data_IF_361864679759
#
_entry.id   IF_361864679759
#
_cell.length_a   1.000
_cell.length_b   1.000
_cell.length_c   1.000
_cell.angle_alpha   90.00
_cell.angle_beta   90.00
_cell.angle_gamma   90.00
#
_symmetry.space_group_name_H-M   'P 1'
#
loop_
_entity.id
_entity.type
_entity.pdbx_description
1 polymer ?
#
# COMPACT_ATOMS: atom_id res chain seq x y z
N UNK A 1 45.18 61.07 24.54
CA UNK A 1 45.72 59.40 24.41
C UNK A 1 44.68 58.56 24.28
N UNK A 2 45.44 57.84 23.63
CA UNK A 2 44.13 56.22 23.04
C UNK A 2 44.41 55.21 23.41
N UNK A 3 43.90 54.25 24.14
CA UNK A 3 44.14 53.23 24.29
C UNK A 3 43.32 52.10 23.38
N UNK A 4 44.88 51.28 23.49
CA UNK A 4 45.08 50.06 22.26
C UNK A 4 44.37 49.20 21.40
N UNK A 5 44.87 49.28 20.93
CA UNK A 5 43.57 47.94 19.88
C UNK A 5 43.90 46.35 20.10
N UNK A 6 43.87 46.32 21.18
CA UNK A 6 44.54 44.63 21.80
C UNK A 6 42.98 43.76 21.86
N UNK A 7 41.89 44.20 22.47
CA UNK A 7 40.78 43.64 23.24
C UNK A 7 39.98 42.97 22.47
N UNK A 8 39.55 43.24 21.01
CA UNK A 8 38.60 42.96 20.28
C UNK A 8 38.48 41.87 19.30
N UNK A 9 39.60 41.01 19.91
CA UNK A 9 39.76 40.03 18.55
C UNK A 9 39.48 38.44 19.16
N UNK A 10 39.16 38.37 20.40
CA UNK A 10 38.71 37.09 21.04
C UNK A 10 37.23 36.68 21.33
N UNK A 11 36.14 37.29 20.50
CA UNK A 11 34.75 37.42 20.84
C UNK A 11 33.53 36.73 19.11
N UNK A 12 34.89 36.25 18.48
CA UNK A 12 33.89 36.27 17.13
C UNK A 12 34.46 34.99 16.69
N UNK A 13 34.94 33.66 17.45
CA UNK A 13 35.13 32.40 17.03
C UNK A 13 34.06 31.19 18.26
N UNK A 14 32.57 31.00 18.64
CA UNK A 14 31.99 30.20 18.62
C UNK A 14 31.13 29.87 17.86
N UNK A 15 31.86 29.04 17.06
CA UNK A 15 31.10 28.62 15.98
C UNK A 15 29.97 27.24 16.14
N UNK A 16 28.88 28.34 16.10
CA UNK A 16 27.62 27.24 16.61
C UNK A 16 27.18 26.64 15.21
N UNK A 17 27.98 25.02 15.50
CA UNK A 17 27.54 24.47 14.08
C UNK A 17 27.02 23.19 15.05
N UNK A 18 25.96 23.74 15.62
CA UNK A 18 24.49 23.05 16.09
C UNK A 18 23.41 22.28 14.64
N UNK A 19 24.24 21.77 13.62
CA UNK A 19 23.73 21.10 12.39
C UNK A 19 21.98 21.13 13.37
N UNK A 20 21.00 21.04 12.64
CA UNK A 20 19.49 20.78 13.38
C UNK A 20 19.38 19.10 13.61
N UNK A 21 19.64 18.59 14.91
CA UNK A 21 19.38 17.24 14.64
C UNK A 21 18.13 16.73 14.12
N UNK A 22 18.26 16.20 12.80
CA UNK A 22 16.80 16.05 12.19
C UNK A 22 15.72 15.46 13.04
N UNK A 23 14.82 16.02 13.54
CA UNK A 23 13.76 15.11 14.22
C UNK A 23 13.45 14.09 13.46
N UNK A 24 13.72 12.57 13.97
CA UNK A 24 13.10 11.37 12.99
C UNK A 24 11.81 11.91 12.96
N UNK A 25 11.38 12.08 11.50
CA UNK A 25 9.48 12.14 11.78
C UNK A 25 9.24 10.53 12.13
N UNK A 26 8.60 10.37 13.02
CA UNK A 26 7.95 8.84 12.92
C UNK A 26 7.34 8.08 11.98
N UNK A 27 5.90 8.89 11.35
CA UNK A 27 5.34 9.00 10.33
C UNK A 27 6.26 8.12 8.96
N UNK A 28 7.42 9.72 8.75
CA UNK A 28 7.94 9.14 7.67
C UNK A 28 8.86 7.72 7.49
N UNK A 29 9.46 7.67 9.15
CA UNK A 29 10.22 5.95 9.23
C UNK A 29 9.23 5.47 8.81
N UNK A 30 8.06 5.47 9.79
CA UNK A 30 7.06 4.47 9.29
C UNK A 30 6.24 4.19 7.83
N UNK A 31 6.54 5.09 7.33
CA UNK A 31 5.94 4.60 5.78
C UNK A 31 7.21 4.30 4.98
N UNK A 32 8.74 4.67 5.39
CA UNK A 32 9.93 4.01 4.63
C UNK A 32 9.84 2.78 5.16
N UNK A 33 9.15 2.44 6.04
CA UNK A 33 9.66 0.39 6.73
C UNK A 33 8.67 0.14 5.90
N UNK A 34 7.13 0.15 5.87
CA UNK A 34 5.96 -0.32 5.02
C UNK A 34 6.94 -0.34 3.40
N UNK A 35 7.04 0.33 2.87
CA UNK A 35 7.52 0.61 1.11
C UNK A 35 8.15 -0.44 1.02
N UNK A 36 9.46 0.07 2.06
CA UNK A 36 10.41 -1.54 1.87
C UNK A 36 9.95 -2.78 2.30
N UNK A 37 8.91 -2.92 3.35
CA UNK A 37 8.20 -4.47 3.35
C UNK A 37 7.24 -4.61 2.26
N UNK A 38 6.57 -3.71 1.45
CA UNK A 38 5.51 -4.04 0.50
C UNK A 38 7.01 -4.67 -0.31
N UNK A 39 7.70 -3.87 -0.76
CA UNK A 39 8.85 -4.80 -2.01
C UNK A 39 9.54 -5.98 -1.79
N UNK A 40 9.81 -5.65 -0.54
CA UNK A 40 10.60 -7.42 -0.09
C UNK A 40 9.42 -8.46 -0.02
N UNK A 41 8.32 -8.45 0.23
CA UNK A 41 7.62 -9.05 0.30
C UNK A 41 6.98 -9.74 -1.13
N UNK A 42 6.65 -8.62 -1.82
CA UNK A 42 6.44 -8.39 -3.21
C UNK A 42 7.37 -9.69 -4.16
N UNK A 43 8.42 -9.17 -3.88
CA UNK A 43 9.46 -10.18 -4.38
C UNK A 43 9.87 -11.22 -4.46
N UNK A 44 10.26 -11.21 -3.24
CA UNK A 44 10.77 -12.54 -1.93
C UNK A 44 9.27 -13.73 -1.47
N UNK A 45 8.88 -12.63 -1.50
CA UNK A 45 7.16 -13.81 -0.52
C UNK A 45 7.80 -13.46 0.71
N UNK A 46 6.61 -14.19 1.80
CA UNK A 46 7.00 -13.99 3.05
C UNK A 46 8.03 -14.91 3.72
N UNK A 47 8.46 -16.26 3.51
CA UNK A 47 9.59 -16.89 3.98
C UNK A 47 10.85 -16.72 3.99
N UNK A 48 11.14 -15.78 2.67
CA UNK A 48 12.14 -15.34 2.30
C UNK A 48 12.59 -14.16 2.58
N UNK A 49 11.35 -13.19 2.85
CA UNK A 49 12.06 -11.69 2.88
C UNK A 49 12.49 -11.54 4.56
N UNK A 50 13.53 -10.96 4.97
CA UNK A 50 13.95 -11.39 6.32
C UNK A 50 13.81 -9.69 7.15
N UNK A 51 13.32 -9.81 8.43
CA UNK A 51 13.27 -8.54 9.10
C UNK A 51 14.76 -7.64 8.74
N UNK A 52 15.76 -8.45 8.64
CA UNK A 52 16.97 -7.53 8.55
C UNK A 52 17.32 -6.59 7.43
N UNK A 53 16.89 -7.89 6.36
CA UNK A 53 17.15 -7.06 5.02
C UNK A 53 16.27 -6.27 4.69
N UNK A 54 14.65 -6.07 5.34
CA UNK A 54 13.86 -5.08 4.98
C UNK A 54 14.02 -3.84 5.93
N UNK A 55 14.76 -3.69 7.72
CA UNK A 55 15.28 -3.14 7.57
C UNK A 55 16.46 -1.94 6.88
N UNK A 56 17.54 -2.85 6.19
CA UNK A 56 18.67 -2.12 5.62
C UNK A 56 17.80 -1.38 4.69
N UNK A 57 16.94 -1.97 3.85
CA UNK A 57 16.65 -1.35 2.43
C UNK A 57 15.22 0.04 3.04
N UNK A 58 15.01 -0.11 4.60
CA UNK A 58 14.40 1.37 4.63
C UNK A 58 15.26 2.33 5.49
N UNK A 59 16.08 2.00 5.42
CA UNK A 59 17.36 2.50 6.35
C UNK A 59 17.43 2.85 7.74
N UNK A 60 17.31 1.51 8.60
CA UNK A 60 16.78 1.76 10.00
C UNK A 60 17.30 0.18 10.77
N UNK A 61 17.60 0.50 11.95
CA UNK A 61 17.93 -0.96 12.22
C UNK A 61 16.93 -1.77 12.72
N UNK A 62 16.89 -3.08 12.77
CA UNK A 62 15.49 -4.13 13.39
C UNK A 62 15.42 -4.36 14.06
N UNK A 63 16.10 -3.63 15.53
CA UNK A 63 14.81 -3.51 16.42
C UNK A 63 14.13 -2.01 16.61
N UNK A 64 14.66 -1.12 15.59
CA UNK A 64 13.34 -0.40 15.53
C UNK A 64 12.67 -0.22 14.47
N UNK A 65 12.54 -1.48 13.58
CA UNK A 65 11.67 -1.60 13.02
C UNK A 65 10.62 -2.73 13.74
N UNK A 66 11.34 -3.39 14.53
CA UNK A 66 10.29 -4.07 15.59
C UNK A 66 9.17 -3.71 16.86
N UNK A 67 10.19 -2.51 16.85
CA UNK A 67 9.57 -1.73 17.87
C UNK A 67 8.34 -0.77 17.21
N UNK A 68 8.04 -0.60 15.88
CA UNK A 68 6.93 0.03 15.12
C UNK A 68 5.77 -1.03 14.77
N UNK A 69 6.56 -2.04 14.44
CA UNK A 69 5.07 -3.34 14.02
C UNK A 69 5.54 -4.30 14.88
N UNK A 70 6.08 -4.77 16.07
CA UNK A 70 6.02 -5.65 17.00
C UNK A 70 6.87 -7.26 16.26
N UNK A 71 6.27 -7.70 15.15
CA UNK A 71 6.31 -8.74 14.40
C UNK A 71 7.18 -9.16 13.14
N UNK A 72 7.22 -9.67 12.48
CA UNK A 72 7.32 -10.15 10.60
C UNK A 72 5.78 -10.57 10.59
N UNK A 73 5.53 -10.66 11.23
CA UNK A 73 3.22 -11.32 11.14
C UNK A 73 3.06 -9.75 11.02
N UNK A 74 3.04 -8.75 12.33
CA UNK A 74 2.36 -7.54 12.29
C UNK A 74 2.90 -6.77 11.08
N UNK A 75 4.10 -6.63 10.87
CA UNK A 75 4.57 -5.86 9.86
C UNK A 75 4.07 -6.14 8.16
N UNK A 76 3.72 -7.75 8.28
CA UNK A 76 3.49 -7.76 6.55
C UNK A 76 1.96 -7.65 6.76
N UNK A 77 1.28 -7.92 7.43
CA UNK A 77 -0.48 -7.56 7.40
C UNK A 77 -0.50 -5.98 7.45
N UNK A 78 0.00 -5.34 8.37
CA UNK A 78 0.13 -3.60 8.09
C UNK A 78 0.50 -3.64 6.32
N UNK A 79 1.74 -4.03 6.14
CA UNK A 79 2.06 -3.69 4.53
C UNK A 79 1.01 -3.99 4.09
N UNK A 80 0.02 -5.28 3.66
CA UNK A 80 -0.89 -5.61 2.90
C UNK A 80 -2.05 -4.28 3.07
N UNK A 81 -2.47 -4.19 4.36
CA UNK A 81 -3.60 -3.42 4.82
C UNK A 81 -3.38 -2.36 4.02
N UNK A 82 -2.36 -1.37 4.27
CA UNK A 82 -1.93 0.06 3.54
C UNK A 82 -2.40 0.20 2.10
N UNK A 83 -2.38 -0.53 1.74
CA UNK A 83 -2.83 -0.27 -0.01
C UNK A 83 -4.15 -1.14 -0.28
N UNK A 84 -4.92 -1.91 0.67
CA UNK A 84 -6.19 -2.48 0.25
C UNK A 84 -7.27 -1.06 0.75
N UNK A 85 -7.55 -0.23 0.32
CA UNK A 85 -7.78 0.99 0.77
C UNK A 85 -9.33 0.87 0.09
N UNK A 86 -10.52 -0.09 0.37
CA UNK A 86 -11.13 -0.05 -0.26
C UNK A 86 -12.04 1.33 0.57
N UNK A 87 -12.17 1.66 1.45
CA UNK A 87 -12.79 2.80 2.36
C UNK A 87 -13.03 3.82 1.06
N UNK A 88 -11.74 4.13 0.71
CA UNK A 88 -11.61 5.57 -0.73
C UNK A 88 -12.02 5.70 -1.60
N UNK A 89 -12.41 4.28 -2.38
CA UNK A 89 -13.75 3.57 -3.37
C UNK A 89 -15.45 3.81 -2.93
N UNK A 90 -15.68 3.43 -1.50
CA UNK A 90 -16.85 3.70 -0.97
C UNK A 90 -17.28 4.89 -0.83
N UNK A 91 -16.76 5.58 -0.79
CA UNK A 91 -16.96 7.06 -0.69
C UNK A 91 -17.48 7.68 -1.42
N UNK A 92 -17.76 7.68 -2.61
CA UNK A 92 -18.55 8.06 -3.89
C UNK A 92 -19.88 7.34 -3.88
N UNK A 93 -20.58 8.22 -4.47
CA UNK A 93 -22.16 8.16 -5.78
C UNK A 93 -21.64 6.06 -5.92
N UNK A 94 -22.37 5.67 -5.35
CA UNK A 94 -22.89 4.60 -5.32
C UNK A 94 -23.05 4.19 -7.39
N UNK A 95 -23.71 5.13 -8.12
CA UNK A 95 -23.85 4.70 -9.11
C UNK A 95 -22.83 5.01 -10.35
N UNK A 96 -21.95 5.47 -9.36
CA UNK A 96 -20.47 5.97 -10.09
C UNK A 96 -19.55 5.15 -9.72
N UNK A 97 -19.67 3.72 -9.14
CA UNK A 97 -18.78 2.98 -8.32
C UNK A 97 -17.59 2.01 -9.12
N UNK A 98 -18.48 1.71 -10.36
CA UNK A 98 -17.82 0.95 -11.12
C UNK A 98 -16.69 1.59 -11.96
N UNK A 99 -16.80 2.86 -12.21
CA UNK A 99 -16.32 4.11 -13.09
C UNK A 99 -14.41 4.52 -11.89
N UNK A 100 -14.99 4.57 -10.97
CA UNK A 100 -14.01 4.72 -10.00
C UNK A 100 -13.14 3.74 -9.39
N UNK A 101 -13.20 2.63 -9.20
CA UNK A 101 -12.61 1.20 -9.65
C UNK A 101 -12.03 0.94 -10.58
N UNK A 102 -12.59 0.91 -11.65
CA UNK A 102 -11.53 0.90 -12.97
C UNK A 102 -10.72 2.20 -13.00
N UNK A 103 -11.07 3.25 -12.86
CA UNK A 103 -9.92 4.24 -13.05
C UNK A 103 -8.52 4.11 -11.75
N UNK A 104 -9.17 3.75 -10.12
CA UNK A 104 -7.91 2.90 -9.81
C UNK A 104 -6.76 2.03 -10.09
N UNK A 105 -7.96 0.90 -10.70
CA UNK A 105 -6.81 -0.14 -10.94
C UNK A 105 -6.09 0.26 -12.60
N UNK A 106 -6.60 0.77 -13.40
CA UNK A 106 -5.31 1.06 -14.57
C UNK A 106 -4.74 2.58 -14.14
N UNK A 107 -4.89 3.32 -12.98
CA UNK A 107 -3.87 4.40 -12.66
C UNK A 107 -2.34 3.84 -12.44
N UNK A 108 -1.44 4.52 -13.01
CA UNK A 108 0.10 4.19 -13.10
C UNK A 108 0.67 4.63 -11.77
N UNK A 109 0.18 5.15 -11.16
CA UNK A 109 0.25 5.71 -9.38
C UNK A 109 -0.22 4.32 -8.72
N UNK A 110 -1.51 3.07 -9.20
CA UNK A 110 -1.77 2.75 -8.41
C UNK A 110 -0.74 1.45 -7.56
N UNK A 111 -0.58 1.18 -5.94
CA UNK A 111 0.35 0.99 -6.06
C UNK A 111 0.23 -0.68 -5.71
N UNK A 112 0.60 -1.15 -6.72
CA UNK A 112 0.45 -3.03 -7.14
C UNK A 112 1.55 -4.28 -6.11
N UNK A 113 2.21 -3.56 -5.03
CA UNK A 113 3.23 -3.85 -4.57
C UNK A 113 2.62 -4.55 -3.33
N UNK A 114 1.46 -4.34 -2.60
CA UNK A 114 0.47 -5.18 -1.60
C UNK A 114 -0.30 -5.98 -2.09
N UNK A 115 -1.13 -5.78 -3.74
CA UNK A 115 -1.68 -7.00 -4.00
C UNK A 115 -0.82 -7.75 -4.51
N UNK A 116 0.51 -7.14 -5.26
CA UNK A 116 1.53 -8.53 -5.34
C UNK A 116 2.00 -9.39 -4.73
N UNK A 117 1.93 -9.17 -3.05
CA UNK A 117 1.82 -10.27 -1.94
C UNK A 117 0.75 -11.08 -1.73
N UNK A 118 -0.69 -11.00 -2.29
CA UNK A 118 -1.27 -12.15 -2.35
C UNK A 118 -0.97 -13.34 -3.16
N UNK A 119 -0.57 -12.77 -4.10
CA UNK A 119 -0.56 -14.75 -4.94
C UNK A 119 0.82 -15.39 -4.68
N UNK A 120 1.88 -14.63 -4.28
CA UNK A 120 3.07 -15.35 -3.51
C UNK A 120 2.21 -15.84 -2.22
N UNK A 121 1.53 -15.06 -0.83
CA UNK A 121 1.07 -16.07 0.10
C UNK A 121 0.36 -17.39 -0.15
N UNK A 122 -0.24 -17.61 -1.31
CA UNK A 122 -0.69 -19.29 -1.65
C UNK A 122 0.17 -19.76 -1.12
N UNK A 123 1.94 -19.68 -1.69
CA UNK A 123 2.36 -20.79 -1.51
C UNK A 123 2.84 -20.84 -0.19
N UNK A 124 2.60 -20.22 1.19
CA UNK A 124 2.95 -19.92 2.34
C UNK A 124 2.10 -20.10 2.95
N UNK A 125 1.62 -20.87 4.15
CA UNK A 125 0.57 -21.47 5.12
C UNK A 125 0.58 -20.36 5.99
N UNK A 126 1.29 -19.70 6.46
CA UNK A 126 1.44 -18.61 8.11
C UNK A 126 1.04 -17.31 6.56
N UNK A 127 1.60 -16.82 5.68
CA UNK A 127 1.52 -16.01 5.04
C UNK A 127 0.06 -16.22 4.62
N UNK A 128 -1.08 -16.88 3.90
CA UNK A 128 -2.08 -17.14 3.59
C UNK A 128 -2.75 -16.95 4.35
N UNK A 129 -3.03 -17.66 5.64
CA UNK A 129 -3.75 -17.45 6.70
C UNK A 129 -4.07 -15.84 7.32
N UNK A 130 -2.80 -15.21 7.37
CA UNK A 130 -2.28 -13.55 7.11
C UNK A 130 -3.56 -13.08 6.41
N UNK A 131 -3.43 -12.97 5.30
CA UNK A 131 -3.46 -12.43 4.23
C UNK A 131 -5.11 -13.00 3.86
N UNK A 132 -5.66 -14.31 3.69
CA UNK A 132 -7.23 -14.59 4.06
C UNK A 132 -7.49 -13.24 5.08
N UNK A 133 -6.85 -13.56 6.01
CA UNK A 133 -8.03 -12.70 7.37
C UNK A 133 -7.82 -11.20 7.16
N UNK A 134 -6.88 -11.13 6.61
CA UNK A 134 -6.85 -9.35 6.46
C UNK A 134 -7.59 -8.99 5.35
N UNK A 135 -8.01 -9.59 4.12
CA UNK A 135 -8.89 -9.45 3.19
C UNK A 135 -10.76 -9.65 3.25
N UNK A 136 -10.57 -10.36 4.16
CA UNK A 136 -11.66 -11.14 4.96
C UNK A 136 -12.23 -9.53 5.97
N UNK A 137 -11.50 -9.33 6.49
CA UNK A 137 -12.05 -8.50 7.50
C UNK A 137 -12.31 -6.77 7.00
N UNK A 138 -11.20 -6.27 6.09
CA UNK A 138 -10.60 -5.14 5.35
C UNK A 138 -11.19 -4.75 4.43
N UNK A 139 -11.60 -6.22 3.59
CA UNK A 139 -12.18 -5.66 2.02
C UNK A 139 -12.98 -6.45 1.69
N UNK A 140 -13.37 -7.52 1.87
CA UNK A 140 -14.31 -8.05 1.65
C UNK A 140 -15.87 -7.99 2.56
N UNK A 141 -15.68 -7.91 3.70
CA UNK A 141 -16.81 -7.36 4.97
C UNK A 141 -17.14 -5.74 4.47
N UNK A 142 -16.38 -4.67 4.58
CA UNK A 142 -16.60 -3.63 4.23
C UNK A 142 -17.43 -3.39 2.72
N UNK A 143 -16.96 -4.05 1.66
CA UNK A 143 -17.50 -3.91 0.45
C UNK A 143 -18.36 -4.92 0.76
N UNK A 144 -18.71 -5.88 1.14
CA UNK A 144 -20.60 -6.67 1.17
C UNK A 144 -21.39 -5.81 2.45
N UNK A 145 -21.09 -5.16 3.52
CA UNK A 145 -22.09 -4.40 3.98
C UNK A 145 -22.51 -2.89 3.28
N UNK A 146 -21.45 -2.27 2.61
CA UNK A 146 -21.98 -1.70 1.80
C UNK A 146 -22.51 -2.17 0.48
N UNK A 147 -22.56 -2.93 0.19
CA UNK A 147 -23.36 -3.56 -1.01
C UNK A 147 -24.92 -3.80 -0.46
N UNK A 148 -24.97 -4.19 0.41
CA UNK A 148 -26.27 -4.93 0.88
C UNK A 148 -26.56 -5.72 0.28
N UNK A 149 -28.08 -6.40 1.01
CA UNK A 149 -28.68 -7.59 0.12
C UNK A 149 -28.91 -7.38 -1.27
N UNK A 150 -29.21 -8.46 -2.02
CA UNK A 150 -29.15 -9.71 -2.30
C UNK A 150 -27.94 -10.21 -2.54
N UNK A 151 -27.53 -11.38 -1.58
CA UNK A 151 -25.96 -11.71 -2.36
C UNK A 151 -24.59 -10.93 -1.94
N UNK A 152 -24.54 -9.92 -0.84
CA UNK A 152 -24.20 -9.15 -0.68
C UNK A 152 -22.01 -10.10 -0.76
N UNK A 153 -22.09 -10.67 -0.09
CA UNK A 153 -20.34 -11.33 0.00
C UNK A 153 -20.33 -11.93 -1.51
N UNK A 154 -21.28 -12.64 -1.93
CA UNK A 154 -21.27 -13.20 -3.42
C UNK A 154 -20.86 -12.07 -4.65
N UNK A 155 -21.43 -11.07 -4.31
CA UNK A 155 -21.04 -9.65 -5.15
C UNK A 155 -19.90 -9.13 -4.65
N UNK A 156 -19.85 -8.77 -3.66
CA UNK A 156 -18.42 -8.54 -2.90
C UNK A 156 -17.12 -9.77 -3.46
N UNK A 157 -17.37 -10.60 -3.75
CA UNK A 157 -16.46 -11.28 -3.67
C UNK A 157 -15.77 -11.70 -5.52
N UNK A 158 -17.13 -11.48 -5.91
CA UNK A 158 -17.38 -11.25 -7.31
C UNK A 158 -16.30 -9.47 -8.19
N UNK A 159 -16.13 -8.98 -7.25
CA UNK A 159 -15.50 -7.58 -7.43
C UNK A 159 -14.51 -7.66 -7.13
N UNK A 160 -13.51 -8.21 -5.87
CA UNK A 160 -12.31 -8.33 -5.81
C UNK A 160 -11.56 -9.43 -6.69
N UNK A 161 -12.32 -10.05 -7.85
CA UNK A 161 -11.92 -11.45 -8.50
C UNK A 161 -11.56 -10.79 -10.22
N UNK A 162 -12.66 -9.64 -10.09
CA UNK A 162 -12.43 -8.50 -11.05
C UNK A 162 -10.60 -7.82 -11.29
N UNK A 163 -11.08 -6.78 -9.75
CA UNK A 163 -9.93 -6.39 -9.26
C UNK A 163 -8.43 -7.43 -9.11
N UNK A 164 -8.86 -8.27 -8.84
CA UNK A 164 -7.05 -9.20 -8.27
C UNK A 164 -6.50 -10.18 -10.03
N UNK A 165 -7.99 -9.87 -10.49
CA UNK A 165 -7.79 -10.48 -12.22
C UNK A 165 -6.45 -9.62 -12.74
N UNK A 166 -6.83 -8.47 -12.65
CA UNK A 166 -6.90 -7.21 -13.09
C UNK A 166 -5.35 -6.42 -12.93
N UNK A 167 -5.09 -6.63 -11.42
CA UNK A 167 -3.49 -6.65 -11.01
C UNK A 167 -2.82 -7.87 -11.25
N UNK A 168 -3.11 -8.76 -11.28
CA UNK A 168 -2.16 -9.99 -11.63
C UNK A 168 -1.92 -9.95 -13.01
N UNK A 169 -3.33 -10.10 -13.82
CA UNK A 169 -2.67 -10.11 -15.41
C UNK A 169 -1.95 -8.89 -16.03
N UNK A 170 -3.03 -7.94 -15.70
CA UNK A 170 -2.21 -5.89 -16.09
C UNK A 170 -1.12 -5.67 -15.71
N UNK A 171 -1.32 -5.49 -14.30
CA UNK A 171 0.13 -5.26 -14.03
C UNK A 171 1.25 -6.24 -13.55
N UNK A 172 0.96 -7.43 -13.20
CA UNK A 172 1.73 -7.88 -12.54
C UNK A 172 3.11 -8.70 -13.70
N UNK A 173 1.89 -9.59 -14.68
CA UNK A 173 2.24 -9.89 -15.99
C UNK A 173 2.43 -9.23 -16.95
N UNK A 174 2.28 -7.71 -16.67
CA UNK A 174 2.85 -6.38 -17.59
C UNK A 174 1.71 -6.80 -18.76
N UNK A 175 0.26 -7.25 -18.89
CA UNK A 175 -0.33 -7.64 -20.18
C UNK A 175 -1.31 -6.13 -20.05
N UNK A 176 -0.70 -5.46 -19.58
CA UNK A 176 -2.22 -3.92 -20.02
C UNK A 176 -1.80 -3.24 -21.32
N UNK A 177 -3.16 -3.82 -22.11
CA UNK A 177 -3.01 -2.74 -23.23
C UNK A 177 -1.96 -1.26 -23.26
N UNK A 178 -0.98 -1.43 -24.29
CA UNK A 178 -0.05 -0.06 -24.20
C UNK A 178 -0.68 1.17 -24.91
N UNK A 179 -1.44 0.70 -25.86
CA UNK A 179 -2.31 1.93 -26.74
C UNK A 179 -3.69 2.10 -26.12
N UNK A 180 -3.77 3.46 -26.30
CA UNK A 180 -4.94 4.22 -25.79
C UNK A 180 -6.16 3.69 -25.55
N UNK A 181 -6.49 3.07 -27.29
CA UNK A 181 -7.85 2.53 -27.68
C UNK A 181 -8.19 1.74 -26.71
N UNK A 182 -7.42 0.47 -27.03
CA UNK A 182 -7.29 -1.03 -25.96
C UNK A 182 -7.68 -0.76 -24.57
N UNK A 183 -6.69 0.16 -24.17
CA UNK A 183 -6.68 0.72 -22.40
C UNK A 183 -8.18 1.57 -22.26
N UNK A 184 -8.74 2.10 -23.58
CA UNK A 184 -10.09 2.43 -22.64
C UNK A 184 -11.06 1.26 -22.50
N UNK A 185 -11.42 0.89 -23.78
CA UNK A 185 -12.04 -1.00 -23.71
C UNK A 185 -12.14 -1.14 -22.54
N UNK A 186 -10.76 -2.10 -22.06
CA UNK A 186 -10.69 -2.53 -20.78
C UNK A 186 -11.14 -1.99 -19.72
N UNK A 187 -10.70 -0.82 -20.00
CA UNK A 187 -11.43 0.11 -18.54
C UNK A 187 -13.05 0.08 -18.45
N UNK A 188 -13.66 0.26 -19.79
CA UNK A 188 -15.06 0.76 -19.78
C UNK A 188 -15.59 -0.86 -19.36
N UNK A 189 -15.03 -1.51 -19.86
CA UNK A 189 -15.40 -3.33 -19.86
C UNK A 189 -15.37 -3.44 -18.04
N UNK A 190 -14.04 -3.21 -17.28
CA UNK A 190 -14.07 -3.62 -15.88
C UNK A 190 -15.16 -2.74 -14.81
N UNK A 191 -15.18 -1.30 -15.75
CA UNK A 191 -15.67 -0.67 -15.27
C UNK A 191 -17.63 -0.80 -15.13
N UNK A 192 -17.88 -1.07 -16.33
CA UNK A 192 -19.44 -1.64 -16.65
C UNK A 192 -19.89 -2.83 -15.73
N UNK A 193 -19.03 -3.63 -15.78
CA UNK A 193 -18.68 -5.17 -15.19
C UNK A 193 -18.89 -5.26 -13.92
N UNK A 194 -18.39 -4.24 -12.93
CA UNK A 194 -18.23 -3.88 -11.81
C UNK A 194 -20.17 -3.35 -11.25
N UNK A 195 -20.23 -2.02 -12.12
CA UNK A 195 -20.80 -1.43 -11.86
C UNK A 195 -22.44 -2.63 -12.04
N UNK A 196 -22.43 -3.66 -13.27
CA UNK A 196 -23.62 -4.29 -13.07
C UNK A 196 -24.01 -5.31 -11.81
N UNK A 197 -22.68 -5.56 -11.23
CA UNK A 197 -22.75 -6.82 -9.91
C UNK A 197 -22.63 -5.49 -9.00
N UNK A 198 -22.52 -4.34 -8.96
CA UNK A 198 -23.10 -2.78 -8.07
C UNK A 198 -24.45 -2.96 -7.72
N UNK A 199 -24.82 -3.06 -9.05
CA UNK A 199 -26.58 -2.88 -9.54
C UNK A 199 -27.59 -3.74 -9.12
N UNK A 200 -26.60 -5.19 -9.09
CA UNK A 200 -27.80 -5.91 -9.13
C UNK A 200 -28.68 -6.16 -7.63
N UNK A 201 -30.25 -5.93 -7.93
CA UNK A 201 -31.16 -5.96 -6.91
C UNK A 201 -31.93 -7.64 -6.79
N UNK A 202 -31.71 -8.52 -7.96
CA UNK A 202 -32.29 -10.01 -7.44
C UNK A 202 -31.17 -11.09 -7.71
#
# INVERSE_FOLDING_TARGET
MLPSLRTAVYFLAMDDSSSPVKRRNAPETRARILAAAQQAFAELGYSRAGIRDIASIAGVSSPLLLRYFGSKVGLYEEALLTTLQIEVLLEGPRDEFGKRFAAALVNPSFNTRAPGMVAPATADAEAREITTDAIARHVLKPLADWLGPPHAQVRALEILTVGGGCVLYGHQLSLMPQDEESLREVTSWIADTVQRIVDRSE
#
